data_IF_486742127086
#
_entry.id   IF_486742127086
#
_cell.length_a   1.000
_cell.length_b   1.000
_cell.length_c   1.000
_cell.angle_alpha   90.00
_cell.angle_beta   90.00
_cell.angle_gamma   90.00
#
_symmetry.space_group_name_H-M   'P 1'
#
loop_
_entity.id
_entity.type
_entity.pdbx_description
1 polymer ?
#
# COMPACT_ATOMS: atom_id res chain seq x y z
N UNK A 1 5.26 0.66 19.31
CA UNK A 1 6.12 1.74 18.75
C UNK A 1 4.69 3.16 17.88
N UNK A 2 4.64 2.42 16.94
CA UNK A 2 3.74 3.68 15.96
C UNK A 2 2.55 3.36 16.47
N UNK A 3 2.04 3.62 17.57
CA UNK A 3 0.44 3.29 18.17
C UNK A 3 1.24 4.58 19.43
N UNK A 4 2.15 4.82 19.77
CA UNK A 4 2.69 5.60 21.08
C UNK A 4 3.19 6.60 20.14
N UNK A 5 3.69 6.62 19.03
CA UNK A 5 4.51 7.56 18.72
C UNK A 5 3.09 9.32 18.34
N UNK A 6 1.58 7.71 17.53
CA UNK A 6 0.67 8.81 17.07
C UNK A 6 0.03 9.35 18.31
N UNK A 7 -0.13 9.01 19.52
CA UNK A 7 -1.14 9.43 20.51
C UNK A 7 0.08 10.93 21.51
N UNK A 8 1.17 10.03 21.18
CA UNK A 8 1.91 11.66 21.49
C UNK A 8 2.16 13.06 21.11
N UNK A 9 1.80 12.47 19.22
CA UNK A 9 1.36 13.79 18.40
C UNK A 9 0.53 13.73 17.89
N UNK A 10 -0.86 13.92 18.53
CA UNK A 10 -2.47 13.55 17.78
C UNK A 10 -2.72 14.50 16.53
N UNK A 11 -1.75 15.67 16.57
CA UNK A 11 -2.20 17.12 15.79
C UNK A 11 -1.30 16.49 14.44
N UNK A 12 -0.07 15.51 14.57
CA UNK A 12 0.90 15.94 13.33
C UNK A 12 0.31 14.47 12.46
N UNK A 13 0.16 14.63 11.15
CA UNK A 13 0.32 13.65 9.93
C UNK A 13 1.91 12.69 9.91
N UNK A 14 1.64 11.42 10.79
CA UNK A 14 3.04 10.68 10.44
C UNK A 14 3.32 9.55 8.99
N UNK A 15 4.38 10.06 8.90
CA UNK A 15 4.75 9.54 7.25
C UNK A 15 5.87 8.49 7.55
N UNK A 16 5.75 7.10 7.99
CA UNK A 16 6.30 6.22 7.89
C UNK A 16 7.00 5.38 6.71
N UNK A 17 8.27 5.56 6.81
CA UNK A 17 8.79 4.94 5.80
C UNK A 17 9.50 3.51 6.41
N UNK A 18 9.17 2.57 5.38
CA UNK A 18 9.97 1.01 6.12
C UNK A 18 9.91 0.37 5.12
N UNK A 19 11.46 -0.63 4.88
CA UNK A 19 11.49 -2.05 4.42
C UNK A 19 10.10 -2.85 3.69
N UNK A 20 10.72 -3.74 2.78
CA UNK A 20 9.80 -4.19 2.65
C UNK A 20 9.43 -5.67 3.50
N UNK A 21 10.14 -6.13 4.86
CA UNK A 21 9.33 -6.98 5.72
C UNK A 21 8.41 -6.38 6.57
N UNK A 22 8.20 -4.98 6.58
CA UNK A 22 7.01 -3.93 7.00
C UNK A 22 6.09 -3.55 6.07
N UNK A 23 6.19 -4.21 4.91
CA UNK A 23 4.54 -4.18 4.23
C UNK A 23 3.44 -4.63 4.37
N UNK A 24 3.66 -5.88 5.01
CA UNK A 24 2.76 -6.73 5.45
C UNK A 24 1.25 -6.77 5.88
N UNK A 25 0.61 -7.06 6.13
CA UNK A 25 -1.06 -7.03 6.26
C UNK A 25 -1.21 -6.85 8.04
N UNK A 26 -0.58 -7.53 8.68
CA UNK A 26 -0.18 -7.83 10.52
C UNK A 26 0.04 -5.59 10.76
N UNK A 27 1.01 -5.32 10.00
CA UNK A 27 1.31 -3.46 10.27
C UNK A 27 0.56 -3.09 9.75
N UNK A 28 -0.27 -3.10 8.67
CA UNK A 28 -1.02 -2.38 7.70
C UNK A 28 -2.76 -2.55 8.46
N UNK A 29 -3.26 -3.06 9.11
CA UNK A 29 -4.12 -3.20 9.39
C UNK A 29 -4.84 -2.62 10.62
N UNK A 30 -3.66 -1.97 11.07
CA UNK A 30 -3.93 -1.49 12.57
C UNK A 30 -3.43 -0.17 12.82
N UNK A 31 -3.03 0.91 11.71
CA UNK A 31 -2.54 2.38 11.54
C UNK A 31 -2.75 2.76 12.37
N UNK A 32 -2.78 3.87 13.49
CA UNK A 32 -3.88 5.09 14.01
C UNK A 32 -3.96 5.90 12.57
N UNK A 33 -4.98 6.77 12.96
CA UNK A 33 -5.17 7.85 11.39
C UNK A 33 -4.79 8.67 11.19
N UNK A 34 -3.64 9.08 11.80
CA UNK A 34 -2.93 10.07 11.65
C UNK A 34 -1.64 9.65 10.99
N UNK A 35 -1.42 7.97 10.73
CA UNK A 35 -0.13 8.02 10.20
C UNK A 35 -0.22 6.81 9.27
N UNK A 36 0.48 7.41 8.06
CA UNK A 36 0.30 6.97 6.32
C UNK A 36 2.02 6.42 6.19
N UNK A 37 1.95 5.11 5.57
CA UNK A 37 2.66 4.05 5.67
C UNK A 37 3.15 3.99 4.32
N UNK A 38 4.38 4.14 4.06
CA UNK A 38 5.09 3.53 2.61
C UNK A 38 5.97 2.76 3.03
N UNK A 39 6.09 1.67 2.26
CA UNK A 39 7.37 0.55 2.27
C UNK A 39 7.09 -0.36 0.80
N UNK A 40 8.41 -1.17 0.45
CA UNK A 40 8.50 -1.21 -0.88
C UNK A 40 7.41 -3.05 -0.77
N UNK A 41 7.05 -2.93 -1.94
CA UNK A 41 5.89 -4.70 -1.94
C UNK A 41 6.88 -5.50 -2.55
N UNK A 42 6.70 -6.65 -2.40
CA UNK A 42 6.93 -7.56 -3.28
C UNK A 42 6.33 -7.82 -4.09
N UNK A 43 7.41 -7.88 -5.32
CA UNK A 43 7.18 -7.89 -6.62
C UNK A 43 5.93 -9.35 -7.06
N UNK A 44 6.06 -10.02 -6.48
CA UNK A 44 4.89 -11.16 -6.05
C UNK A 44 3.46 -10.95 -5.35
N UNK A 45 3.39 -9.74 -4.83
CA UNK A 45 2.25 -9.56 -4.53
C UNK A 45 0.69 -10.06 -4.45
N UNK A 46 0.37 -10.14 -3.75
CA UNK A 46 -0.99 -10.81 -4.17
C UNK A 46 -2.23 -9.69 -4.32
N UNK A 47 -2.32 -9.03 -5.12
CA UNK A 47 -3.41 -7.37 -4.93
C UNK A 47 -4.54 -7.97 -5.66
N UNK A 48 -5.80 -7.97 -4.92
CA UNK A 48 -7.49 -7.84 -5.10
C UNK A 48 -8.00 -6.32 -4.75
N UNK A 49 -9.09 -6.24 -6.12
CA UNK A 49 -9.81 -4.72 -5.69
C UNK A 49 -10.75 -5.31 -4.14
N UNK A 50 -11.02 -4.46 -4.08
CA UNK A 50 -11.86 -3.98 -2.96
C UNK A 50 -13.20 -5.19 -3.09
N UNK A 51 -13.53 -5.73 -1.99
CA UNK A 51 -14.86 -6.43 -1.92
C UNK A 51 -15.66 -5.97 -2.07
N UNK A 52 -16.62 -6.56 -2.78
CA UNK A 52 -17.67 -6.31 -3.60
C UNK A 52 -18.79 -6.17 -2.34
N UNK A 53 -19.80 -5.43 -2.43
CA UNK A 53 -20.75 -4.65 -1.57
C UNK A 53 -21.60 -6.56 -1.46
N UNK A 54 -22.26 -6.85 -0.49
CA UNK A 54 -23.09 -7.27 0.04
C UNK A 54 -24.79 -7.29 -0.33
N UNK A 55 -25.29 -8.25 -1.38
CA UNK A 55 -26.24 -8.44 -2.26
C UNK A 55 -27.74 -8.69 -0.95
N UNK A 56 -28.54 -8.28 -1.09
CA UNK A 56 -29.81 -8.63 -0.04
C UNK A 56 -29.82 -10.50 -0.84
N UNK A 57 -30.48 -11.17 0.98
CA UNK A 57 -30.44 -12.63 -0.04
C UNK A 57 -29.23 -13.48 -0.47
N UNK A 58 -28.26 -12.68 -0.36
CA UNK A 58 -27.06 -13.50 -1.18
C UNK A 58 -26.48 -14.52 0.18
N UNK A 59 -26.57 -15.71 -0.21
CA UNK A 59 -26.08 -17.07 0.74
C UNK A 59 -25.16 -17.02 0.53
N UNK A 60 -24.58 -17.74 1.57
CA UNK A 60 -22.75 -17.45 2.65
C UNK A 60 -22.20 -16.61 2.55
N UNK A 61 -20.82 -16.85 3.52
CA UNK A 61 -19.96 -15.57 4.30
C UNK A 61 -19.53 -14.72 2.72
N UNK A 62 -19.85 -13.49 3.04
CA UNK A 62 -19.17 -12.16 2.80
C UNK A 62 -17.56 -12.68 1.76
N UNK A 63 -17.22 -11.92 1.35
CA UNK A 63 -16.08 -12.00 0.43
C UNK A 63 -15.22 -11.06 1.32
N UNK A 64 -14.17 -11.39 1.47
CA UNK A 64 -13.07 -10.73 1.83
C UNK A 64 -12.57 -9.34 1.14
N UNK A 65 -12.47 -10.09 -0.50
CA UNK A 65 -11.38 -9.38 -1.23
C UNK A 65 -12.17 -9.17 -2.33
N UNK A 66 -12.26 -8.74 -3.52
CA UNK A 66 -12.76 -8.73 -4.56
C UNK A 66 -11.95 -9.25 -5.87
N UNK A 67 -11.85 -9.34 -7.07
CA UNK A 67 -10.96 -9.87 -8.09
C UNK A 67 -9.65 -9.84 -8.28
N UNK A 68 -9.08 -10.64 -8.30
CA UNK A 68 -7.44 -10.77 -8.33
C UNK A 68 -6.63 -9.92 -9.35
N UNK A 69 -5.94 -8.63 -9.09
CA UNK A 69 -5.50 -7.93 -9.50
C UNK A 69 -4.00 -8.04 -10.18
N UNK A 70 -3.41 -7.91 -11.46
CA UNK A 70 -1.69 -8.09 -11.69
C UNK A 70 -0.60 -7.61 -10.43
N UNK A 71 -0.15 -8.58 -10.40
CA UNK A 71 1.15 -8.67 -9.76
C UNK A 71 1.98 -7.13 -9.83
N UNK A 72 2.75 -6.50 -9.19
CA UNK A 72 3.81 -5.82 -9.18
C UNK A 72 4.47 -6.29 -10.62
N UNK A 73 4.73 -7.20 -10.56
CA UNK A 73 5.78 -7.96 -11.51
C UNK A 73 5.33 -8.37 -13.17
N UNK A 74 4.04 -8.62 -12.71
CA UNK A 74 3.09 -8.38 -14.32
C UNK A 74 2.76 -7.17 -14.24
N UNK A 75 2.66 -5.92 -13.49
CA UNK A 75 2.50 -4.40 -14.28
C UNK A 75 3.52 -3.78 -14.71
N UNK A 76 4.49 -4.47 -14.49
CA UNK A 76 6.06 -3.52 -14.81
C UNK A 76 6.36 -4.06 -16.42
N UNK A 77 5.51 -5.45 -16.69
CA UNK A 77 5.63 -5.82 -17.76
C UNK A 77 4.37 -5.54 -19.13
N UNK A 78 3.79 -5.33 -18.32
CA UNK A 78 2.28 -4.80 -19.12
C UNK A 78 2.43 -3.51 -19.60
N UNK A 79 2.46 -3.41 -21.31
CA UNK A 79 2.57 -1.96 -22.05
C UNK A 79 1.36 -1.63 -21.82
N UNK A 80 0.20 -1.46 -21.70
CA UNK A 80 -0.75 -0.95 -20.97
C UNK A 80 -0.32 0.37 -20.44
N UNK A 81 0.47 0.14 -19.52
CA UNK A 81 0.32 0.81 -18.27
C UNK A 81 2.19 1.60 -18.94
N UNK A 82 2.46 2.82 -19.03
CA UNK A 82 3.17 3.71 -19.77
C UNK A 82 4.03 4.03 -18.35
N UNK A 83 5.23 3.35 -18.21
CA UNK A 83 5.95 4.55 -16.90
C UNK A 83 6.97 5.65 -16.98
N UNK A 84 6.70 6.49 -16.51
CA UNK A 84 6.83 8.09 -16.58
C UNK A 84 8.73 8.52 -15.84
N UNK A 85 9.18 9.03 -16.60
CA UNK A 85 10.26 8.86 -15.77
C UNK A 85 10.02 10.50 -14.67
N UNK A 86 10.32 10.56 -13.32
CA UNK A 86 9.94 11.35 -12.09
C UNK A 86 11.30 11.81 -12.03
N UNK A 87 12.01 13.06 -11.81
CA UNK A 87 12.73 13.76 -10.99
C UNK A 87 12.21 13.97 -9.59
N UNK A 88 13.69 13.31 -8.53
CA UNK A 88 13.58 13.16 -7.20
C UNK A 88 14.65 13.82 -7.04
N UNK A 89 14.46 14.02 -5.23
CA UNK A 89 15.42 14.55 -4.78
C UNK A 89 16.01 13.59 -3.40
N UNK A 90 17.02 12.50 -4.06
CA UNK A 90 17.77 12.04 -2.65
C UNK A 90 19.14 12.50 -2.38
N UNK A 91 19.00 12.59 -0.74
CA UNK A 91 20.43 12.74 -0.50
C UNK A 91 21.07 14.40 -0.85
N UNK A 92 20.02 15.06 -1.11
CA UNK A 92 20.16 16.55 -1.46
C UNK A 92 20.80 16.30 -2.63
N UNK A 93 20.39 15.19 -3.71
CA UNK A 93 20.60 15.40 -5.16
C UNK A 93 19.29 15.07 -6.11
N UNK A 94 19.30 15.80 -7.24
CA UNK A 94 17.90 15.45 -7.97
C UNK A 94 18.98 14.18 -8.71
N UNK A 95 17.81 12.96 -8.77
CA UNK A 95 18.01 12.22 -9.67
C UNK A 95 16.67 12.10 -10.57
N UNK A 96 17.00 11.66 -11.65
CA UNK A 96 15.88 11.05 -12.22
C UNK A 96 15.67 9.48 -12.71
N UNK A 97 14.34 9.12 -12.13
CA UNK A 97 13.96 7.58 -12.11
C UNK A 97 12.96 7.45 -12.51
N UNK A 98 12.71 6.15 -12.68
CA UNK A 98 11.25 5.31 -13.79
C UNK A 98 11.10 4.25 -13.34
#
# INVERSE_FOLDING_TARGET
MIQWLAQWLPDLELHLVADSAYAGQTISRHLPANVHRYSRMCLNAALYAPAPVRQPGQRGRARKRGDRLLSPQQLIRDRRYRWQWVTVHLYGKQARVQ
#
